data_IF_472739503806
#
_entry.id   IF_472739503806
#
_cell.length_a   1.000
_cell.length_b   1.000
_cell.length_c   1.000
_cell.angle_alpha   90.00
_cell.angle_beta   90.00
_cell.angle_gamma   90.00
#
_symmetry.space_group_name_H-M   'P 1'
#
loop_
_entity.id
_entity.type
_entity.pdbx_description
1 polymer ?
#
# COMPACT_ATOMS: atom_id res chain seq x y z
N UNK A 1 -29.28 -56.71 -21.78
CA UNK A 1 -28.88 -57.54 -21.04
C UNK A 1 -27.80 -57.08 -20.63
N UNK A 2 -26.78 -57.58 -19.12
CA UNK A 2 -25.98 -57.70 -18.55
C UNK A 2 -25.29 -56.03 -18.01
N UNK A 3 -26.04 -55.94 -16.62
CA UNK A 3 -25.30 -55.07 -15.67
C UNK A 3 -23.53 -55.47 -15.46
N UNK A 4 -23.22 -54.63 -14.95
CA UNK A 4 -21.58 -54.71 -14.26
C UNK A 4 -21.50 -53.88 -13.49
N UNK A 5 -22.01 -54.38 -12.40
CA UNK A 5 -21.03 -53.59 -10.94
C UNK A 5 -19.80 -53.61 -10.99
N UNK A 6 -19.13 -52.39 -11.00
CA UNK A 6 -17.76 -52.59 -10.37
C UNK A 6 -17.64 -51.67 -8.74
N UNK A 7 -16.84 -52.25 -8.09
CA UNK A 7 -17.03 -52.04 -6.51
C UNK A 7 -15.96 -50.97 -6.41
N UNK A 8 -16.37 -49.87 -5.23
CA UNK A 8 -15.78 -49.18 -4.36
C UNK A 8 -14.16 -49.86 -3.70
N UNK A 9 -12.98 -49.67 -3.49
CA UNK A 9 -12.46 -49.95 -2.94
C UNK A 9 -11.82 -48.38 -2.09
N UNK A 10 -12.23 -48.21 -0.67
CA UNK A 10 -11.40 -47.20 -0.01
C UNK A 10 -10.13 -47.79 0.30
N UNK A 11 -9.03 -47.34 0.33
CA UNK A 11 -8.10 -47.78 1.12
C UNK A 11 -7.43 -46.34 2.36
N UNK A 12 -7.70 -46.57 3.69
CA UNK A 12 -7.35 -45.49 4.38
C UNK A 12 -6.13 -46.20 4.81
N UNK A 13 -5.10 -44.86 4.98
CA UNK A 13 -3.68 -45.84 5.21
C UNK A 13 -3.88 -44.06 5.97
N UNK A 14 -3.61 -44.63 7.71
CA UNK A 14 -3.10 -43.53 8.27
C UNK A 14 -1.66 -44.22 9.08
N UNK A 15 -1.20 -42.93 8.80
CA UNK A 15 0.36 -42.72 9.00
C UNK A 15 0.64 -42.09 10.14
N UNK A 16 0.51 -42.35 11.32
CA UNK A 16 1.59 -41.55 12.20
C UNK A 16 2.72 -41.85 12.31
N UNK A 17 3.51 -40.56 12.41
CA UNK A 17 4.64 -40.96 12.64
C UNK A 17 4.58 -39.72 13.70
N UNK A 18 5.59 -39.78 14.94
CA UNK A 18 5.67 -39.32 16.11
C UNK A 18 7.29 -38.69 15.85
N UNK A 19 7.62 -37.63 16.23
CA UNK A 19 8.74 -37.26 16.43
C UNK A 19 9.26 -37.01 17.54
N UNK A 20 10.25 -37.61 17.78
CA UNK A 20 10.96 -37.80 19.14
C UNK A 20 12.30 -36.55 19.06
N UNK A 21 11.94 -35.88 20.28
CA UNK A 21 12.69 -34.70 20.21
C UNK A 21 14.07 -35.51 21.31
N UNK A 22 15.26 -35.51 20.31
CA UNK A 22 16.23 -35.57 20.62
C UNK A 22 16.87 -34.32 21.22
N UNK A 23 16.93 -34.07 22.57
CA UNK A 23 17.42 -33.27 23.14
C UNK A 23 19.40 -33.49 23.25
N UNK A 24 20.25 -33.12 22.58
CA UNK A 24 21.70 -32.96 23.27
C UNK A 24 22.42 -32.04 23.83
N UNK A 25 22.73 -32.46 24.79
CA UNK A 25 23.47 -31.91 26.03
C UNK A 25 24.64 -31.81 25.52
N UNK A 26 25.52 -30.89 25.39
CA UNK A 26 26.82 -30.63 25.59
C UNK A 26 27.72 -29.44 26.40
N UNK A 27 28.18 -29.51 26.97
CA UNK A 27 28.91 -28.27 27.71
C UNK A 27 30.46 -28.39 27.60
N UNK A 28 31.17 -26.78 27.74
CA UNK A 28 32.34 -27.02 28.26
C UNK A 28 33.09 -25.72 27.33
N UNK A 29 33.63 -25.00 27.80
CA UNK A 29 34.31 -24.08 27.44
C UNK A 29 34.12 -22.57 28.07
N UNK A 30 34.62 -22.18 29.05
CA UNK A 30 34.73 -20.92 30.08
C UNK A 30 35.96 -20.35 29.45
N UNK A 31 36.21 -19.11 28.83
CA UNK A 31 36.69 -18.25 29.28
C UNK A 31 36.06 -16.60 29.76
N UNK A 32 37.29 -16.27 30.17
CA UNK A 32 36.84 -14.93 31.37
C UNK A 32 36.98 -13.79 30.49
N UNK A 33 36.18 -12.85 31.48
CA UNK A 33 36.30 -11.75 31.60
C UNK A 33 37.81 -11.10 31.87
N UNK A 34 38.08 -9.24 31.60
CA UNK A 34 38.18 -8.49 32.66
C UNK A 34 37.34 -7.11 32.56
N UNK A 35 36.78 -7.57 33.91
CA UNK A 35 35.95 -5.92 35.08
C UNK A 35 36.72 -4.95 34.63
N UNK A 36 36.48 -3.73 34.61
CA UNK A 36 36.71 -2.75 35.39
C UNK A 36 35.76 -1.14 35.11
N UNK A 37 35.22 -0.91 35.13
CA UNK A 37 34.63 0.03 36.33
C UNK A 37 35.32 2.03 36.06
N UNK A 38 34.09 2.94 36.30
CA UNK A 38 34.08 3.19 36.63
C UNK A 38 32.71 4.52 36.50
N UNK A 39 32.13 4.45 37.62
CA UNK A 39 31.15 5.53 37.94
C UNK A 39 31.39 6.77 38.13
N UNK A 40 30.09 7.54 37.74
CA UNK A 40 29.58 8.49 38.06
C UNK A 40 28.55 9.35 37.93
N UNK A 41 27.65 9.24 39.04
CA UNK A 41 26.12 9.93 39.11
C UNK A 41 25.97 10.97 38.68
N UNK A 42 25.10 12.07 38.43
CA UNK A 42 24.24 12.63 38.82
C UNK A 42 22.78 12.83 38.39
N UNK A 43 21.85 12.59 39.50
CA UNK A 43 20.50 12.76 39.83
C UNK A 43 20.16 14.12 39.85
N UNK A 44 19.38 14.94 39.15
CA UNK A 44 18.09 15.42 39.60
C UNK A 44 17.32 15.65 38.62
N UNK A 45 15.80 15.40 39.71
CA UNK A 45 14.26 15.20 39.54
C UNK A 45 14.13 16.53 39.96
N UNK A 46 12.72 16.77 40.54
CA UNK A 46 11.89 17.39 39.29
C UNK A 46 11.30 18.70 39.95
N UNK A 47 10.84 19.75 39.06
CA UNK A 47 9.70 20.80 39.55
C UNK A 47 8.66 20.75 38.73
N UNK A 48 7.30 20.54 39.03
CA UNK A 48 6.00 21.40 38.55
C UNK A 48 5.90 22.24 39.23
N UNK A 49 5.28 23.17 38.91
CA UNK A 49 4.40 24.00 38.90
C UNK A 49 3.49 24.86 37.77
N UNK A 50 2.11 24.12 37.26
CA UNK A 50 0.63 24.99 37.92
C UNK A 50 0.47 26.28 36.93
N UNK A 51 -0.59 25.84 36.29
CA UNK A 51 -1.73 26.80 35.71
C UNK A 51 -1.75 27.99 36.83
N UNK A 52 -2.27 29.18 35.84
CA UNK A 52 -3.36 29.72 36.22
C UNK A 52 -4.51 30.26 34.89
N UNK A 53 -5.85 29.66 35.36
CA UNK A 53 -6.95 30.35 34.60
C UNK A 53 -7.55 31.34 35.16
N UNK A 54 -7.98 32.37 34.56
CA UNK A 54 -8.95 33.12 35.01
C UNK A 54 -9.78 34.19 33.92
N UNK A 55 -10.47 33.67 33.05
CA UNK A 55 -12.21 34.30 33.21
C UNK A 55 -12.19 35.87 32.97
N UNK A 56 -13.23 36.59 32.32
CA UNK A 56 -14.40 36.29 31.73
C UNK A 56 -14.51 38.21 31.92
N UNK A 57 -15.03 39.00 30.82
CA UNK A 57 -15.71 40.17 31.05
C UNK A 57 -16.53 40.18 30.28
N UNK A 58 -18.02 40.28 30.03
CA UNK A 58 -19.29 40.19 29.31
C UNK A 58 -19.09 42.21 28.85
N UNK A 59 -19.66 42.25 27.92
CA UNK A 59 -20.31 43.41 27.83
C UNK A 59 -21.47 44.09 26.77
N UNK A 60 -22.49 44.02 26.74
CA UNK A 60 -23.55 44.38 25.88
C UNK A 60 -23.35 45.97 25.32
N UNK A 61 -23.92 45.76 24.16
CA UNK A 61 -24.75 46.64 24.05
C UNK A 61 -25.62 46.73 22.31
N UNK A 62 -27.12 47.05 22.26
CA UNK A 62 -28.27 46.72 21.69
C UNK A 62 -28.35 47.92 20.81
N UNK A 63 -28.57 47.80 19.43
CA UNK A 63 -29.45 48.45 19.32
C UNK A 63 -29.73 48.83 17.32
N UNK A 64 -31.07 48.23 16.98
CA UNK A 64 -31.66 48.55 15.57
C UNK A 64 -31.50 48.28 14.23
N UNK A 65 -32.30 47.15 13.96
CA UNK A 65 -33.07 47.62 13.02
C UNK A 65 -32.89 48.24 11.35
N UNK A 66 -33.08 47.20 10.43
CA UNK A 66 -32.86 47.50 9.20
C UNK A 66 -33.49 45.86 8.52
N UNK A 67 -34.72 45.66 8.16
CA UNK A 67 -35.22 44.54 7.40
C UNK A 67 -34.93 44.75 5.85
N UNK A 68 -34.85 43.65 5.47
CA UNK A 68 -34.78 43.65 4.33
C UNK A 68 -34.74 42.14 4.05
N UNK A 69 -35.95 41.47 3.39
CA UNK A 69 -35.97 39.85 2.56
C UNK A 69 -35.58 39.67 1.85
N UNK A 70 -34.96 39.41 2.08
CA UNK A 70 -34.02 38.33 1.22
C UNK A 70 -33.62 36.91 1.32
N UNK A 71 -34.87 36.14 0.55
CA UNK A 71 -35.07 34.79 0.48
C UNK A 71 -33.55 34.38 0.03
N UNK A 72 -32.82 33.90 0.67
CA UNK A 72 -31.24 32.92 -0.04
C UNK A 72 -32.20 31.67 0.09
N UNK A 73 -32.44 30.85 -0.41
CA UNK A 73 -32.69 29.29 -0.77
C UNK A 73 -31.37 28.64 -0.70
N UNK A 74 -31.24 28.21 0.88
CA UNK A 74 -30.00 27.63 1.20
C UNK A 74 -30.25 26.15 -0.06
N UNK A 75 -29.78 26.46 -0.66
CA UNK A 75 -28.68 24.86 -1.78
C UNK A 75 -28.28 24.03 -1.27
N UNK A 76 -29.08 23.36 -0.31
CA UNK A 76 -28.31 22.03 0.13
C UNK A 76 -27.52 20.93 -0.80
N UNK A 77 -27.08 21.65 -1.34
CA UNK A 77 -26.06 20.63 -2.27
C UNK A 77 -25.34 19.96 -1.41
N UNK A 78 -25.93 18.96 -0.79
CA UNK A 78 -25.26 17.09 -1.20
C UNK A 78 -23.98 16.99 -1.86
N UNK A 79 -22.96 17.07 -1.68
CA UNK A 79 -21.88 16.75 -2.59
C UNK A 79 -22.10 15.63 -3.42
N UNK A 80 -22.73 15.66 -4.39
CA UNK A 80 -22.66 15.46 -5.54
C UNK A 80 -21.24 14.07 -5.61
N UNK A 81 -21.17 12.58 -5.20
CA UNK A 81 -19.45 12.20 -5.56
C UNK A 81 -19.70 11.95 -6.77
N UNK A 82 -18.22 12.47 -7.17
CA UNK A 82 -18.10 12.31 -8.71
C UNK A 82 -17.83 11.29 -9.38
N UNK A 83 -18.82 10.77 -10.43
CA UNK A 83 -18.66 9.58 -10.93
C UNK A 83 -17.54 9.45 -11.68
N UNK A 84 -16.73 8.70 -11.60
CA UNK A 84 -15.16 8.59 -12.57
C UNK A 84 -15.68 7.62 -13.70
N UNK A 85 -15.14 7.89 -14.49
CA UNK A 85 -15.51 7.20 -16.11
C UNK A 85 -13.72 7.35 -16.41
N UNK A 86 -13.39 5.44 -16.70
CA UNK A 86 -11.61 5.74 -17.19
C UNK A 86 -11.89 5.40 -18.33
N UNK A 87 -11.11 6.66 -18.97
CA UNK A 87 -11.21 6.58 -20.38
C UNK A 87 -9.85 5.69 -21.23
N UNK A 88 -9.37 5.29 -21.69
CA UNK A 88 -7.99 4.47 -22.27
C UNK A 88 -6.75 5.81 -22.45
N UNK A 89 -7.93 6.12 -23.56
CA UNK A 89 -6.55 7.49 -23.78
C UNK A 89 -6.33 8.54 -23.05
N UNK A 90 -6.86 9.12 -21.48
CA UNK A 90 -6.29 9.70 -20.38
C UNK A 90 -5.51 9.13 -19.62
N UNK A 91 -4.93 7.85 -19.65
CA UNK A 91 -3.18 7.59 -19.39
C UNK A 91 -2.76 7.65 -20.35
N UNK A 92 -2.32 9.35 -19.79
CA UNK A 92 -1.03 9.72 -20.30
C UNK A 92 0.18 9.99 -19.60
N UNK A 93 0.35 9.36 -18.22
CA UNK A 93 1.17 9.42 -17.23
C UNK A 93 1.75 8.01 -17.18
N UNK A 94 3.23 8.15 -17.18
CA UNK A 94 3.50 6.65 -16.22
C UNK A 94 3.48 6.93 -14.49
N UNK A 95 3.37 5.37 -13.84
CA UNK A 95 3.65 6.15 -12.67
C UNK A 95 4.92 6.65 -12.16
N UNK A 96 6.09 5.94 -12.74
CA UNK A 96 7.35 6.69 -12.44
C UNK A 96 8.40 6.37 -13.66
N UNK A 97 9.04 7.29 -14.14
CA UNK A 97 9.83 6.93 -15.07
C UNK A 97 11.02 5.91 -15.25
N UNK A 98 11.36 5.07 -15.63
CA UNK A 98 12.15 4.02 -15.41
C UNK A 98 11.81 2.85 -16.56
N UNK A 99 13.17 2.24 -16.85
CA UNK A 99 12.42 0.64 -17.96
C UNK A 99 11.69 -0.29 -16.75
N UNK A 100 11.00 -1.46 -17.71
CA UNK A 100 10.24 -2.09 -16.95
C UNK A 100 11.19 -3.40 -16.78
N UNK A 101 11.32 -3.71 -15.49
CA UNK A 101 11.97 -4.94 -15.13
C UNK A 101 11.59 -6.23 -15.13
N UNK A 102 10.13 -6.11 -14.48
CA UNK A 102 8.96 -7.43 -14.71
C UNK A 102 8.07 -6.93 -15.50
N UNK A 103 8.08 -7.75 -16.64
CA UNK A 103 6.41 -7.35 -17.18
C UNK A 103 5.53 -8.07 -16.43
N UNK A 104 4.13 -7.50 -16.76
CA UNK A 104 2.82 -8.19 -16.85
C UNK A 104 2.82 -9.31 -17.78
N UNK A 105 2.36 -10.46 -17.12
CA UNK A 105 2.05 -11.71 -17.62
C UNK A 105 1.14 -13.08 -16.98
N UNK A 106 0.46 -13.11 -17.37
CA UNK A 106 -0.66 -13.36 -16.94
C UNK A 106 -1.26 -15.04 -18.23
N UNK A 107 -0.13 -15.14 -18.76
CA UNK A 107 -0.43 -16.59 -20.33
C UNK A 107 0.51 -17.35 -20.26
N UNK A 108 1.90 -16.69 -19.47
CA UNK A 108 3.19 -17.46 -19.47
C UNK A 108 3.96 -16.98 -18.07
N UNK A 109 4.96 -17.89 -17.67
CA UNK A 109 5.76 -17.27 -16.51
C UNK A 109 6.85 -16.38 -16.67
N UNK A 110 6.96 -15.07 -15.70
CA UNK A 110 7.93 -14.38 -15.44
C UNK A 110 8.64 -15.28 -14.75
N UNK A 111 10.10 -15.33 -14.66
CA UNK A 111 11.33 -15.13 -13.78
C UNK A 111 11.63 -13.80 -12.69
N UNK A 112 11.22 -14.58 -11.33
CA UNK A 112 11.47 -13.65 -10.71
C UNK A 112 12.95 -13.92 -9.79
N UNK A 113 13.54 -13.07 -10.77
CA UNK A 113 15.17 -12.77 -9.63
C UNK A 113 15.45 -13.57 -8.02
N UNK A 114 14.78 -12.71 -7.18
CA UNK A 114 14.91 -12.57 -5.89
C UNK A 114 13.97 -13.57 -5.32
N UNK A 115 13.23 -14.20 -5.80
CA UNK A 115 12.80 -15.55 -5.66
C UNK A 115 13.23 -16.86 -6.05
N UNK A 116 13.71 -16.56 -7.29
CA UNK A 116 14.76 -17.93 -7.76
C UNK A 116 13.56 -18.35 -8.26
N UNK A 117 12.09 -18.27 -8.90
CA UNK A 117 11.48 -19.13 -9.54
C UNK A 117 10.72 -18.22 -10.48
N UNK A 118 9.66 -19.11 -11.19
CA UNK A 118 8.68 -18.27 -12.38
C UNK A 118 7.83 -18.54 -11.39
N UNK A 119 6.68 -17.30 -11.93
CA UNK A 119 5.57 -17.21 -11.80
C UNK A 119 4.80 -16.10 -12.65
N UNK A 120 3.61 -16.10 -12.39
CA UNK A 120 2.69 -15.40 -13.72
C UNK A 120 2.86 -14.17 -12.58
N UNK A 121 2.89 -12.59 -13.49
CA UNK A 121 2.79 -11.64 -13.07
C UNK A 121 1.46 -10.50 -13.24
N UNK A 122 1.01 -10.24 -11.90
CA UNK A 122 -0.40 -9.91 -12.49
C UNK A 122 -0.10 -7.92 -12.45
N UNK A 123 1.06 -7.23 -12.53
CA UNK A 123 1.11 -6.14 -12.31
C UNK A 123 2.49 -6.13 -13.41
N UNK A 124 3.56 -5.21 -13.37
CA UNK A 124 4.39 -5.05 -14.09
C UNK A 124 5.63 -4.42 -12.66
N UNK A 125 6.76 -4.13 -13.03
CA UNK A 125 7.58 -3.94 -11.79
C UNK A 125 8.72 -2.85 -12.78
N UNK A 126 8.64 -1.68 -11.91
CA UNK A 126 9.34 -0.70 -12.64
C UNK A 126 10.47 -0.08 -11.86
N UNK A 127 11.47 -0.20 -12.82
CA UNK A 127 12.92 0.61 -12.19
C UNK A 127 12.59 1.84 -11.93
N UNK A 128 13.30 2.00 -11.01
CA UNK A 128 13.20 3.58 -10.12
C UNK A 128 13.97 3.96 -8.75
N UNK A 129 14.21 5.30 -8.60
CA UNK A 129 15.08 5.51 -7.29
C UNK A 129 14.77 5.88 -5.92
N UNK A 130 14.93 5.34 -4.63
CA UNK A 130 14.48 5.66 -3.79
C UNK A 130 14.11 7.82 -3.48
N UNK A 131 12.95 8.07 -3.58
CA UNK A 131 12.66 9.23 -3.20
C UNK A 131 11.84 9.92 -5.07
N UNK A 132 12.57 8.92 -5.88
CA UNK A 132 11.46 9.48 -7.29
C UNK A 132 9.90 9.40 -7.15
N UNK A 133 9.53 10.85 -7.54
CA UNK A 133 7.69 11.05 -7.48
C UNK A 133 7.32 9.77 -8.09
N UNK A 134 6.08 8.95 -8.08
CA UNK A 134 4.92 8.28 -8.38
C UNK A 134 3.88 9.32 -8.18
N UNK A 135 3.47 9.07 -9.46
CA UNK A 135 2.54 10.03 -10.32
C UNK A 135 1.30 8.86 -10.19
N UNK A 136 -0.01 9.47 -10.14
CA UNK A 136 -1.51 8.93 -10.77
C UNK A 136 -1.64 8.91 -12.01
N UNK A 137 -1.78 7.67 -12.61
CA UNK A 137 -1.66 7.36 -14.43
C UNK A 137 -2.83 8.26 -15.09
N UNK A 138 -3.75 8.23 -13.92
CA UNK A 138 -4.98 9.51 -14.79
C UNK A 138 -6.36 9.61 -13.52
N UNK A 139 -6.88 10.13 -13.69
CA UNK A 139 -7.63 10.73 -12.70
C UNK A 139 -8.29 9.49 -12.12
N UNK A 140 -8.34 9.66 -10.57
CA UNK A 140 -9.07 8.45 -9.91
C UNK A 140 -8.87 8.45 -8.62
N UNK A 141 -10.16 8.08 -7.63
CA UNK A 141 -10.33 8.32 -6.47
C UNK A 141 -9.48 7.38 -5.87
N UNK A 142 -8.27 7.90 -4.48
CA UNK A 142 -7.88 6.91 -3.04
C UNK A 142 -8.75 5.85 -2.69
N UNK A 143 -8.97 4.58 -3.09
CA UNK A 143 -10.34 3.88 -2.24
C UNK A 143 -9.22 2.87 -0.97
N UNK A 144 -8.10 2.60 -1.17
CA UNK A 144 -7.40 2.08 -0.23
C UNK A 144 -5.75 1.93 -0.12
N UNK A 145 -5.43 2.13 1.15
CA UNK A 145 -3.84 2.28 1.78
C UNK A 145 -3.45 0.89 2.77
N UNK A 146 -2.37 0.62 2.26
CA UNK A 146 -2.28 -0.89 3.12
C UNK A 146 -0.61 -0.91 2.83
N UNK A 147 -0.01 -1.93 3.57
CA UNK A 147 1.39 -2.24 3.68
C UNK A 147 1.14 -3.65 3.44
N UNK A 148 2.06 -4.42 2.62
CA UNK A 148 1.76 -5.68 2.07
C UNK A 148 3.91 -6.21 2.23
N UNK A 149 4.11 -7.32 2.73
CA UNK A 149 5.37 -7.74 2.92
C UNK A 149 6.00 -8.18 1.23
N UNK A 150 4.64 -8.28 0.38
CA UNK A 150 5.50 -7.81 -1.14
C UNK A 150 6.06 -7.08 -1.93
N UNK A 151 4.74 -5.80 -1.57
CA UNK A 151 4.83 -4.64 -2.52
C UNK A 151 4.70 -3.46 -1.06
N UNK A 152 5.04 -3.63 -0.45
CA UNK A 152 5.44 -2.43 0.82
C UNK A 152 4.34 -2.10 1.21
N UNK A 153 3.93 -0.64 1.43
CA UNK A 153 3.43 0.64 1.28
C UNK A 153 2.74 0.40 0.13
N UNK A 154 1.33 0.10 0.10
CA UNK A 154 0.96 0.12 -1.43
C UNK A 154 -0.81 0.66 -1.09
N UNK A 155 -1.19 2.11 -2.48
CA UNK A 155 -2.22 2.55 -2.79
C UNK A 155 -3.18 2.06 -3.63
N UNK A 156 -4.36 1.68 -3.62
CA UNK A 156 -4.77 1.37 -4.77
C UNK A 156 -6.05 2.82 -5.68
N UNK A 157 -6.21 2.80 -6.40
CA UNK A 157 -7.30 4.01 -6.76
C UNK A 157 -7.83 3.28 -7.67
N UNK A 158 -9.27 3.60 -7.32
CA UNK A 158 -10.41 3.52 -8.27
C UNK A 158 -10.35 4.83 -9.54
N UNK A 159 -10.17 4.01 -10.42
CA UNK A 159 -10.28 4.89 -11.84
C UNK A 159 -11.44 5.22 -12.57
N UNK A 160 -13.08 4.43 -11.88
CA UNK A 160 -13.83 4.36 -12.70
C UNK A 160 -14.13 3.16 -13.90
N UNK A 161 -15.61 2.75 -13.96
CA UNK A 161 -16.24 1.94 -14.82
C UNK A 161 -15.43 0.41 -14.56
N UNK A 162 -15.06 -0.16 -13.36
CA UNK A 162 -14.42 -1.39 -12.95
C UNK A 162 -13.20 -1.34 -13.10
N UNK A 163 -12.47 -0.20 -13.72
CA UNK A 163 -10.65 -0.14 -13.36
C UNK A 163 -10.06 0.24 -11.99
N UNK A 164 -9.46 -0.28 -11.52
CA UNK A 164 -8.50 -0.33 -10.30
C UNK A 164 -6.93 -0.13 -11.06
N UNK A 165 -6.23 1.15 -10.42
CA UNK A 165 -4.38 0.58 -10.38
C UNK A 165 -3.83 0.71 -8.48
N UNK A 166 -3.19 -0.03 -9.01
CA UNK A 166 -2.82 -0.22 -7.88
C UNK A 166 -0.71 -0.14 -7.49
N UNK A 167 -0.31 0.63 -6.91
CA UNK A 167 0.58 1.38 -6.68
C UNK A 167 1.57 0.88 -5.61
N UNK A 168 2.69 -0.19 -5.57
CA UNK A 168 3.38 -0.47 -4.61
C UNK A 168 5.03 -0.04 -4.05
N UNK A 169 5.87 -0.17 -3.50
CA UNK A 169 6.87 -0.25 -2.81
C UNK A 169 6.32 1.67 -2.63
N UNK A 170 5.97 2.11 -1.87
CA UNK A 170 5.68 3.94 -1.92
C UNK A 170 6.26 4.14 -0.36
N UNK A 171 6.53 5.29 -0.19
CA UNK A 171 6.78 5.85 0.86
C UNK A 171 6.57 7.48 1.00
N UNK A 172 6.34 8.33 2.26
CA UNK A 172 6.31 9.68 1.80
C UNK A 172 4.60 10.01 1.21
N UNK A 173 3.64 9.16 1.40
CA UNK A 173 2.53 9.48 0.92
C UNK A 173 1.99 11.09 0.69
N UNK A 174 1.15 11.33 0.35
CA UNK A 174 0.80 12.69 -0.07
C UNK A 174 -0.75 12.83 -0.48
N UNK A 175 -1.32 11.69 -0.64
CA UNK A 175 -2.62 11.07 -0.67
C UNK A 175 -3.40 10.70 1.01
N UNK A 176 -4.19 10.72 0.77
CA UNK A 176 -5.23 9.92 1.68
C UNK A 176 -6.42 8.89 1.17
N UNK A 177 -6.99 8.04 1.65
CA UNK A 177 -8.53 7.89 1.32
C UNK A 177 -9.62 8.53 1.15
N UNK A 178 -10.13 8.22 -0.19
CA UNK A 178 -11.26 9.30 -0.49
C UNK A 178 -10.63 10.85 -1.46
N UNK A 179 -9.42 10.82 -1.08
CA UNK A 179 -9.17 11.72 -2.42
C UNK A 179 -8.89 11.65 -3.80
N UNK A 180 -9.35 12.35 -4.84
CA UNK A 180 -9.50 12.49 -5.88
C UNK A 180 -7.95 13.04 -6.56
N UNK A 181 -6.96 12.41 -7.16
CA UNK A 181 -6.33 12.86 -7.95
C UNK A 181 -6.31 12.77 -9.04
N UNK A 182 -6.02 13.90 -10.06
CA UNK A 182 -6.16 14.35 -11.61
C UNK A 182 -4.67 13.02 -12.11
N UNK A 183 -4.82 13.37 -13.58
CA UNK A 183 -3.34 12.57 -13.91
C UNK A 183 -2.42 13.06 -14.27
N UNK A 184 -0.85 12.32 -13.72
CA UNK A 184 -0.24 13.30 -12.98
C UNK A 184 0.06 13.78 -11.94
N UNK A 185 -0.83 13.86 -10.97
CA UNK A 185 -0.66 14.26 -9.72
C UNK A 185 0.17 13.04 -8.90
N UNK A 186 0.81 13.63 -8.07
CA UNK A 186 2.09 12.62 -6.93
C UNK A 186 1.44 11.76 -6.01
N UNK A 187 1.33 11.00 -5.56
CA UNK A 187 0.45 9.67 -4.77
C UNK A 187 1.50 10.02 -3.23
N UNK A 188 2.97 9.95 -3.67
CA UNK A 188 4.54 10.03 -2.64
C UNK A 188 5.00 9.83 -3.78
N UNK A 189 6.29 9.08 -2.87
CA UNK A 189 7.51 9.05 -3.68
C UNK A 189 7.97 7.02 -3.61
N UNK A 190 9.05 6.70 -4.35
CA UNK A 190 9.34 5.90 -4.29
C UNK A 190 10.21 5.13 -2.68
N UNK A 191 9.62 4.30 -2.04
CA UNK A 191 10.52 3.96 -0.96
C UNK A 191 11.49 2.65 -1.13
N UNK A 192 11.75 1.94 -0.38
CA UNK A 192 13.03 1.26 0.22
C UNK A 192 11.92 -0.64 -0.48
N UNK A 193 12.85 -0.75 -1.41
CA UNK A 193 12.35 -2.18 -1.81
C UNK A 193 11.84 -3.20 -0.82
N UNK A 194 11.00 -4.29 -0.95
CA UNK A 194 10.74 -5.02 0.00
C UNK A 194 11.53 -6.21 -0.18
N UNK A 195 12.01 -7.28 0.58
CA UNK A 195 12.50 -8.64 0.51
C UNK A 195 12.31 -9.67 -0.72
N UNK A 196 11.00 -9.01 -1.65
CA UNK A 196 10.61 -9.59 -2.84
C UNK A 196 10.99 -9.22 -3.94
N UNK A 197 11.91 -8.00 -3.70
CA UNK A 197 12.61 -7.42 -4.97
C UNK A 197 14.23 -7.53 -4.86
N UNK A 198 14.68 -7.42 -3.61
CA UNK A 198 16.13 -6.79 -3.07
C UNK A 198 17.16 -7.13 -4.27
N UNK A 199 16.68 -8.33 -5.45
CA UNK A 199 17.90 -8.51 -6.58
C UNK A 199 17.24 -7.69 -7.93
N UNK A 200 16.03 -7.17 -7.93
CA UNK A 200 15.70 -6.45 -9.22
C UNK A 200 16.05 -5.25 -8.93
N UNK A 201 16.44 -4.74 -7.19
CA UNK A 201 16.44 -3.21 -6.97
C UNK A 201 15.25 -2.55 -6.55
N UNK A 202 15.78 -1.15 -6.36
CA UNK A 202 14.53 -0.08 -6.01
C UNK A 202 13.55 -0.07 -7.55
N UNK A 203 12.48 -0.12 -6.83
CA UNK A 203 11.29 -0.42 -7.71
C UNK A 203 10.15 0.17 -7.44
N UNK A 204 9.48 0.60 -8.51
CA UNK A 204 7.32 0.60 -8.22
C UNK A 204 6.89 -0.62 -8.84
N UNK A 205 5.94 -1.33 -7.74
CA UNK A 205 5.45 -2.42 -8.20
C UNK A 205 4.02 -1.68 -9.10
N UNK A 206 3.75 -1.53 -10.46
CA UNK A 206 2.25 -1.30 -10.65
C UNK A 206 1.33 -2.45 -11.22
N UNK A 207 -0.02 -2.49 -11.01
CA UNK A 207 -1.11 -3.00 -11.50
C UNK A 207 -2.12 -2.15 -11.97
N UNK A 208 -3.08 -3.14 -12.91
CA UNK A 208 -4.08 -2.92 -13.20
C UNK A 208 -5.39 -4.06 -13.32
N UNK A 209 -6.57 -3.27 -12.89
CA UNK A 209 -7.60 -4.59 -12.69
C UNK A 209 -8.61 -3.64 -13.33
N UNK A 210 -9.67 -5.25 -14.16
CA UNK A 210 -10.78 -3.98 -14.75
C UNK A 210 -11.59 -5.54 -14.46
N UNK A 211 -12.89 -5.28 -13.45
CA UNK A 211 -13.79 -5.65 -12.77
C UNK A 211 -13.09 -6.86 -11.50
N UNK A 212 -11.91 -6.71 -10.99
CA UNK A 212 -11.08 -7.86 -10.53
C UNK A 212 -10.05 -8.52 -10.85
N UNK A 213 -9.85 -8.36 -12.38
CA UNK A 213 -9.70 -9.21 -13.49
C UNK A 213 -8.17 -8.67 -13.76
N UNK A 214 -6.46 -8.94 -13.81
CA UNK A 214 -5.13 -8.64 -14.12
C UNK A 214 -5.59 -8.17 -15.46
N UNK A 215 -5.19 -7.25 -15.94
CA UNK A 215 -5.20 -6.62 -17.37
C UNK A 215 -3.75 -5.87 -17.46
N UNK A 216 -3.32 -6.02 -18.63
CA UNK A 216 -1.87 -5.69 -19.24
C UNK A 216 -1.71 -4.24 -19.07
N UNK A 217 -0.95 -3.31 -18.35
CA UNK A 217 -1.05 -1.50 -18.15
C UNK A 217 -0.61 -1.27 -19.39
N UNK A 218 0.66 -2.16 -20.19
CA UNK A 218 1.25 -1.16 -21.17
C UNK A 218 -0.05 -1.41 -22.45
N UNK A 219 -0.99 -1.79 -22.29
CA UNK A 219 -2.11 -1.60 -23.41
C UNK A 219 -3.09 -0.35 -23.59
N UNK A 220 -2.53 0.04 -22.00
CA UNK A 220 -3.28 1.79 -21.77
C UNK A 220 -2.16 2.79 -22.24
N UNK A 221 -0.70 2.64 -21.86
CA UNK A 221 0.30 3.27 -22.25
C UNK A 221 0.64 3.39 -23.68
N UNK A 222 0.61 4.44 -23.85
CA UNK A 222 1.15 5.37 -25.38
C UNK A 222 2.96 4.51 -25.53
N UNK A 223 2.97 4.55 -26.75
CA UNK A 223 4.20 4.53 -26.54
C UNK A 223 5.53 5.46 -26.10
N UNK A 224 6.42 5.25 -25.30
CA UNK A 224 7.57 5.99 -25.10
C UNK A 224 8.41 7.08 -25.85
#
# INVERSE_FOLDING_TARGET
MKKQQIAAAACLVAGAIGFAAVYSTQNHGKEELPTEISQTSSIVEPTEKKTPQKQTQKEDTETKTGQDENVNQSNNQQPTEKQLHFVPENVTNWPVKGDVLLPFSMDKTVYFPTLDQYQYNRGMVIRANEGDAVCSVTEGRIIDIYDSAETGCTVVQDLGDGYTATYGQLANLTCSEGDVLEAGETLGAVGKVTRYYTVEGTNVYFAMEQDGKPVNPMDYFGDI
#
